data_IF_317625356172
#
_entry.id   IF_317625356172
#
_cell.length_a   1.000
_cell.length_b   1.000
_cell.length_c   1.000
_cell.angle_alpha   90.00
_cell.angle_beta   90.00
_cell.angle_gamma   90.00
#
_symmetry.space_group_name_H-M   'P 1'
#
loop_
_entity.id
_entity.type
_entity.pdbx_description
1 polymer ?
#
# COMPACT_ATOMS: atom_id res chain seq x y z
N UNK A 1 -26.77 15.66 15.38
CA UNK A 1 -25.54 15.50 14.60
C UNK A 1 -25.17 14.19 14.67
N UNK A 2 -24.93 12.86 14.18
CA UNK A 2 -25.21 11.57 14.14
C UNK A 2 -23.24 11.14 14.53
N UNK A 3 -22.64 12.43 14.26
CA UNK A 3 -21.22 12.12 14.19
C UNK A 3 -20.58 11.62 15.47
N UNK A 4 -20.54 10.94 16.11
CA UNK A 4 -19.59 10.20 17.34
C UNK A 4 -18.33 9.74 16.94
N UNK A 5 -17.72 9.60 18.31
CA UNK A 5 -16.25 9.32 17.84
C UNK A 5 -16.27 8.00 17.96
N UNK A 6 -15.59 6.86 17.91
CA UNK A 6 -14.98 5.88 17.69
C UNK A 6 -13.89 5.14 17.85
N UNK A 7 -13.50 5.45 19.07
CA UNK A 7 -11.97 5.37 19.80
C UNK A 7 -11.37 4.03 19.44
N UNK A 8 -12.23 2.71 19.82
CA UNK A 8 -12.04 1.66 19.37
C UNK A 8 -11.63 1.22 17.61
N UNK A 9 -12.00 1.62 17.20
CA UNK A 9 -11.77 1.98 15.65
C UNK A 9 -10.84 2.37 15.15
N UNK A 10 -10.30 3.32 15.83
CA UNK A 10 -9.44 4.62 15.34
C UNK A 10 -8.25 3.36 16.30
N UNK A 11 -7.87 2.90 17.03
CA UNK A 11 -7.27 1.91 17.85
C UNK A 11 -6.85 0.51 17.40
N UNK A 12 -7.39 0.20 17.01
CA UNK A 12 -7.94 -0.88 15.70
C UNK A 12 -6.78 -0.94 14.70
N UNK A 13 -7.57 -0.15 13.72
CA UNK A 13 -6.76 0.60 12.70
C UNK A 13 -5.59 0.92 12.40
N UNK A 14 -4.91 1.80 14.01
CA UNK A 14 -3.68 2.37 13.83
C UNK A 14 -2.69 1.38 14.25
N UNK A 15 -3.58 0.25 15.30
CA UNK A 15 -2.53 -0.42 15.37
C UNK A 15 -2.31 -2.16 14.72
N UNK A 16 -3.69 -2.24 13.59
CA UNK A 16 -3.49 -3.10 12.58
C UNK A 16 -2.74 -2.67 11.12
N UNK A 17 -2.82 -1.85 11.03
CA UNK A 17 -2.30 -0.87 9.29
C UNK A 17 -1.43 -0.25 9.29
N UNK A 18 -0.40 -0.18 8.44
CA UNK A 18 1.15 0.65 8.52
C UNK A 18 0.45 1.64 8.22
N UNK A 19 1.03 2.97 8.39
CA UNK A 19 0.92 4.36 8.21
C UNK A 19 0.85 5.12 6.47
N UNK A 20 1.93 4.25 6.07
CA UNK A 20 1.41 4.18 4.36
C UNK A 20 1.42 2.86 3.94
N UNK A 21 0.10 2.24 3.98
CA UNK A 21 0.16 0.87 3.06
C UNK A 21 0.32 0.65 1.78
N UNK A 22 0.41 -0.38 1.01
CA UNK A 22 0.38 -0.22 -0.76
C UNK A 22 -1.46 -0.38 -0.81
N UNK A 23 -1.41 0.19 -2.02
CA UNK A 23 -2.59 0.05 -2.64
C UNK A 23 -4.09 -1.09 -2.95
N UNK A 24 -2.83 -2.43 -2.79
CA UNK A 24 -3.78 -3.19 -2.51
C UNK A 24 -2.98 -4.51 -1.66
N UNK A 25 -3.99 -5.23 -1.43
CA UNK A 25 -3.14 -6.16 -0.63
C UNK A 25 -2.86 -7.40 -0.82
N UNK A 26 -2.87 -7.63 -2.31
CA UNK A 26 -2.25 -9.05 -2.86
C UNK A 26 -0.61 -8.81 -2.66
N UNK A 27 0.04 -7.47 -2.74
CA UNK A 27 1.09 -7.13 -2.98
C UNK A 27 2.19 -7.54 -1.74
N UNK A 28 1.38 -7.32 -0.68
CA UNK A 28 1.79 -8.15 0.64
C UNK A 28 1.68 -6.03 1.46
N UNK A 29 2.35 -6.24 2.93
CA UNK A 29 2.91 -5.22 3.51
C UNK A 29 1.74 -4.00 4.56
N UNK A 30 0.51 -4.77 4.11
CA UNK A 30 -0.41 -3.80 4.65
C UNK A 30 -0.64 -3.76 6.05
N UNK A 31 -0.59 -4.81 6.77
CA UNK A 31 -0.80 -5.50 8.03
C UNK A 31 0.31 -4.84 8.77
N UNK A 32 0.12 -4.17 10.02
CA UNK A 32 1.56 -3.57 10.63
C UNK A 32 2.62 -4.85 11.73
N UNK A 33 3.94 -4.04 11.57
CA UNK A 33 4.64 -4.49 12.20
C UNK A 33 4.57 -4.82 13.78
N UNK A 34 4.29 -6.30 13.97
CA UNK A 34 3.98 -6.49 15.83
C UNK A 34 2.30 -6.60 15.94
N UNK A 35 1.62 -6.61 14.38
CA UNK A 35 0.29 -6.69 14.83
C UNK A 35 -0.02 -8.13 15.23
N UNK A 36 1.01 -9.05 14.51
CA UNK A 36 0.27 -10.62 14.42
C UNK A 36 1.91 -11.28 14.55
N UNK A 37 1.98 -11.95 15.90
CA UNK A 37 3.21 -12.42 15.75
C UNK A 37 3.60 -13.88 14.61
N UNK A 38 2.56 -14.52 14.40
CA UNK A 38 3.16 -15.64 13.01
C UNK A 38 3.34 -14.73 11.90
N UNK A 39 2.50 -13.94 11.88
CA UNK A 39 2.88 -13.13 10.39
C UNK A 39 4.50 -12.71 10.43
N UNK A 40 5.10 -11.95 11.79
CA UNK A 40 5.94 -11.20 11.82
C UNK A 40 7.00 -12.17 11.62
N UNK A 41 7.46 -13.39 12.34
CA UNK A 41 8.09 -14.58 12.45
C UNK A 41 8.18 -14.93 10.59
N UNK A 42 7.03 -15.29 10.03
CA UNK A 42 7.31 -15.20 8.51
C UNK A 42 8.32 -14.76 7.37
N UNK A 43 7.94 -12.93 8.13
CA UNK A 43 8.32 -11.91 7.29
C UNK A 43 9.83 -11.86 7.88
N UNK A 44 10.38 -11.96 8.91
CA UNK A 44 12.05 -12.55 9.27
C UNK A 44 12.43 -13.19 8.55
N UNK A 45 12.01 -14.33 8.23
CA UNK A 45 12.09 -15.69 7.46
C UNK A 45 12.85 -14.95 5.96
N UNK A 46 11.74 -14.23 5.64
CA UNK A 46 11.80 -13.26 3.94
C UNK A 46 13.22 -12.59 4.28
N UNK A 47 12.87 -11.37 5.35
CA UNK A 47 14.26 -10.63 5.46
C UNK A 47 15.66 -10.79 6.04
N UNK A 48 15.85 -11.86 6.64
CA UNK A 48 16.93 -13.02 6.81
C UNK A 48 17.54 -13.06 5.27
N UNK A 49 16.71 -13.43 4.26
CA UNK A 49 17.29 -13.53 3.17
C UNK A 49 18.21 -13.85 2.46
N UNK A 50 18.71 -12.43 2.76
CA UNK A 50 19.92 -11.15 2.27
C UNK A 50 21.01 -11.42 3.15
N UNK A 51 21.11 -11.68 4.37
CA UNK A 51 22.12 -11.97 5.14
C UNK A 51 22.40 -13.38 4.98
N UNK A 52 21.63 -14.12 4.43
CA UNK A 52 21.82 -15.90 4.05
C UNK A 52 22.71 -15.64 3.16
N UNK A 53 22.13 -15.09 1.59
CA UNK A 53 22.73 -14.93 0.70
C UNK A 53 24.13 -14.04 0.89
N UNK A 54 24.54 -13.15 1.29
CA UNK A 54 25.99 -12.51 1.24
C UNK A 54 26.63 -13.24 2.12
N UNK A 55 26.40 -14.29 3.34
CA UNK A 55 26.76 -15.43 3.55
C UNK A 55 27.49 -16.47 3.22
N UNK A 56 26.38 -17.09 2.00
CA UNK A 56 26.78 -17.83 1.23
C UNK A 56 27.74 -17.55 0.29
N UNK A 57 27.62 -16.41 -0.47
CA UNK A 57 28.18 -16.11 -1.43
C UNK A 57 30.25 -15.74 -1.09
N UNK A 58 30.31 -15.08 0.49
CA UNK A 58 31.64 -15.40 1.07
C UNK A 58 32.21 -16.80 1.06
N UNK A 59 31.18 -17.25 1.68
CA UNK A 59 31.78 -19.09 1.99
C UNK A 59 32.21 -19.63 0.55
N UNK A 60 31.36 -19.55 -0.41
CA UNK A 60 31.14 -20.09 -1.67
C UNK A 60 32.72 -19.44 -2.22
N UNK A 61 32.87 -18.44 -2.27
CA UNK A 61 33.70 -17.72 -2.79
C UNK A 61 35.10 -17.99 -2.04
N UNK A 62 35.62 -18.15 -0.83
CA UNK A 62 36.09 -18.34 -0.11
C UNK A 62 36.98 -20.44 -0.34
N UNK A 63 35.31 -21.02 -0.48
CA UNK A 63 36.10 -22.13 -0.66
C UNK A 63 36.22 -22.59 -2.06
N UNK A 64 35.80 -22.00 -3.07
CA UNK A 64 35.95 -22.38 -4.80
C UNK A 64 36.80 -21.70 -5.28
N UNK A 65 37.65 -20.26 -4.72
CA UNK A 65 38.61 -19.90 -5.03
C UNK A 65 38.18 -18.72 -6.09
N UNK A 66 36.99 -18.71 -6.40
CA UNK A 66 36.17 -18.22 -7.26
C UNK A 66 36.06 -16.89 -7.12
N UNK A 67 36.14 -15.55 -7.49
CA UNK A 67 36.68 -14.39 -7.19
C UNK A 67 34.97 -13.89 -7.61
N UNK A 68 34.63 -13.84 -9.19
CA UNK A 68 33.39 -13.09 -9.40
C UNK A 68 32.16 -13.91 -9.04
N UNK A 69 32.09 -15.20 -8.34
CA UNK A 69 30.50 -15.79 -8.08
C UNK A 69 30.03 -14.77 -7.48
N UNK A 70 28.83 -14.77 -7.62
CA UNK A 70 27.84 -14.10 -7.02
C UNK A 70 26.34 -14.71 -6.72
N UNK A 71 25.83 -14.78 -5.53
CA UNK A 71 24.35 -15.46 -5.12
C UNK A 71 23.32 -14.21 -5.09
N UNK A 72 22.34 -14.97 -5.85
CA UNK A 72 21.56 -13.63 -6.04
C UNK A 72 20.01 -14.22 -6.81
N UNK A 73 18.90 -13.64 -6.53
CA UNK A 73 17.49 -14.12 -6.99
C UNK A 73 17.47 -14.15 -8.53
N UNK A 74 16.54 -14.14 -8.96
CA UNK A 74 15.72 -13.84 -10.08
C UNK A 74 14.17 -14.84 -9.81
N UNK A 75 13.28 -13.22 -10.38
CA UNK A 75 11.73 -13.84 -10.13
C UNK A 75 11.39 -14.90 -11.08
N UNK A 76 11.77 -15.51 -12.65
CA UNK A 76 11.51 -16.08 -13.04
C UNK A 76 12.44 -17.77 -12.66
N UNK A 77 13.43 -17.37 -12.38
CA UNK A 77 14.47 -18.55 -12.07
C UNK A 77 14.57 -19.53 -10.75
N UNK A 78 14.69 -18.54 -9.66
CA UNK A 78 14.84 -18.34 -8.55
C UNK A 78 15.86 -17.89 -7.60
N UNK A 79 16.51 -18.89 -6.77
CA UNK A 79 17.77 -18.58 -6.70
C UNK A 79 19.01 -18.91 -7.35
N UNK A 80 19.92 -18.67 -7.16
CA UNK A 80 21.35 -19.20 -8.24
C UNK A 80 22.36 -18.69 -7.71
N UNK A 81 23.49 -19.40 -7.94
CA UNK A 81 25.17 -18.70 -8.03
C UNK A 81 25.56 -18.94 -9.31
N UNK A 82 26.08 -17.07 -9.50
CA UNK A 82 26.46 -17.18 -10.89
C UNK A 82 27.73 -17.10 -11.02
N UNK A 83 28.57 -18.00 -11.94
CA UNK A 83 29.94 -17.74 -12.17
C UNK A 83 29.82 -17.27 -13.64
N UNK A 84 30.93 -16.52 -14.24
CA UNK A 84 31.93 -15.77 -15.10
C UNK A 84 32.13 -17.09 -15.46
N UNK A 85 31.41 -16.96 -17.32
CA UNK A 85 32.22 -18.29 -18.08
C UNK A 85 33.57 -18.78 -18.58
N UNK A 86 34.07 -17.65 -17.90
CA UNK A 86 35.54 -17.97 -18.14
C UNK A 86 36.19 -18.56 -16.58
N UNK A 87 35.55 -18.94 -15.28
CA UNK A 87 36.08 -19.29 -14.54
C UNK A 87 34.31 -20.63 -14.30
N UNK A 88 33.80 -20.78 -15.08
CA UNK A 88 32.75 -21.72 -15.25
C UNK A 88 33.47 -23.40 -14.75
N UNK A 89 34.55 -23.44 -15.83
CA UNK A 89 35.32 -25.16 -15.03
C UNK A 89 35.66 -25.29 -13.85
N UNK A 90 35.62 -24.05 -12.84
CA UNK A 90 36.01 -24.17 -11.72
C UNK A 90 34.72 -24.54 -10.87
N UNK A 91 33.71 -24.39 -11.16
CA UNK A 91 32.37 -24.92 -10.56
C UNK A 91 32.76 -26.44 -9.91
N UNK A 92 32.54 -26.56 -8.64
CA UNK A 92 32.58 -27.60 -7.96
C UNK A 92 31.19 -28.85 -8.14
N UNK A 93 31.66 -30.29 -8.43
CA UNK A 93 30.56 -30.96 -9.41
C UNK A 93 29.41 -31.11 -8.58
N UNK A 94 29.37 -30.81 -7.58
CA UNK A 94 28.09 -30.77 -6.63
C UNK A 94 27.05 -29.42 -6.81
N UNK A 95 27.75 -28.53 -8.26
CA UNK A 95 26.73 -27.55 -8.31
C UNK A 95 26.21 -27.65 -9.58
N UNK A 96 24.43 -28.08 -9.79
CA UNK A 96 23.88 -28.26 -10.41
C UNK A 96 23.69 -26.83 -11.68
N UNK A 97 23.80 -26.86 -12.45
CA UNK A 97 23.85 -25.76 -13.90
C UNK A 97 21.86 -26.03 -13.74
N UNK A 98 21.92 -24.65 -14.02
CA UNK A 98 20.20 -24.15 -14.28
C UNK A 98 19.96 -23.06 -15.18
N UNK A 99 21.16 -22.76 -15.41
CA UNK A 99 20.70 -21.77 -16.91
C UNK A 99 22.82 -21.10 -17.80
N UNK A 100 22.79 -21.40 -18.39
CA UNK A 100 23.65 -20.76 -19.38
C UNK A 100 23.43 -19.78 -20.06
N UNK A 101 24.45 -18.31 -19.89
CA UNK A 101 24.32 -17.22 -20.65
C UNK A 101 25.11 -16.59 -21.38
N UNK A 102 25.19 -15.58 -22.04
CA UNK A 102 26.43 -15.25 -22.71
C UNK A 102 27.83 -15.26 -22.18
N UNK A 103 27.92 -14.53 -21.17
CA UNK A 103 28.79 -13.95 -20.19
C UNK A 103 28.99 -15.18 -19.10
N UNK A 104 27.83 -15.70 -18.67
CA UNK A 104 27.82 -16.32 -17.21
C UNK A 104 27.34 -17.61 -17.09
N UNK A 105 27.29 -18.35 -16.39
CA UNK A 105 26.42 -19.30 -15.82
C UNK A 105 25.92 -19.56 -14.44
N UNK A 106 24.87 -20.41 -14.31
CA UNK A 106 24.27 -20.39 -13.17
C UNK A 106 23.97 -21.44 -12.84
N UNK A 107 24.24 -21.71 -11.20
CA UNK A 107 24.32 -22.82 -10.61
C UNK A 107 23.16 -22.91 -9.29
N UNK A 108 22.49 -24.20 -8.98
CA UNK A 108 22.06 -24.41 -7.53
C UNK A 108 22.66 -25.84 -7.11
N UNK A 109 22.88 -25.22 -5.37
CA UNK A 109 23.29 -26.10 -5.18
C UNK A 109 22.12 -26.78 -4.11
N UNK A 110 22.21 -28.24 -3.04
CA UNK A 110 20.95 -28.62 -2.46
C UNK A 110 20.93 -28.04 -1.38
N UNK A 111 21.76 -27.04 -0.76
CA UNK A 111 21.88 -26.30 0.47
C UNK A 111 20.71 -24.57 -0.34
N UNK A 112 20.78 -24.19 -1.22
CA UNK A 112 20.81 -23.10 -1.82
C UNK A 112 19.09 -23.44 -2.30
N UNK A 113 18.65 -24.98 -2.86
CA UNK A 113 17.52 -25.13 -2.84
C UNK A 113 16.88 -24.95 -1.77
N UNK A 114 17.48 -25.99 -0.40
CA UNK A 114 16.33 -25.90 0.49
C UNK A 114 15.62 -24.44 0.81
N UNK A 115 16.99 -23.85 0.99
CA UNK A 115 16.80 -22.20 1.44
C UNK A 115 15.53 -21.35 0.13
N UNK A 116 15.84 -22.05 -1.18
CA UNK A 116 14.61 -21.48 -1.75
C UNK A 116 13.22 -22.12 -1.41
N UNK A 117 12.86 -23.11 -1.00
CA UNK A 117 11.72 -23.61 -1.13
C UNK A 117 11.05 -22.89 0.49
N UNK A 118 12.32 -22.89 1.69
CA UNK A 118 11.57 -22.40 2.25
C UNK A 118 10.92 -20.81 2.34
N UNK A 119 12.08 -20.03 1.59
CA UNK A 119 11.54 -18.56 1.61
C UNK A 119 10.34 -18.70 0.67
N UNK A 120 10.62 -19.05 -0.65
CA UNK A 120 8.94 -18.93 -1.14
C UNK A 120 8.38 -19.45 -0.42
N UNK A 121 7.71 -20.76 -0.02
CA UNK A 121 7.21 -21.39 1.23
C UNK A 121 6.36 -20.27 2.43
N UNK A 122 7.35 -19.61 2.98
CA UNK A 122 7.36 -18.31 4.03
C UNK A 122 6.62 -17.39 3.27
N UNK A 123 7.25 -17.11 2.35
CA UNK A 123 6.43 -15.48 1.42
C UNK A 123 4.84 -15.99 1.15
N UNK A 124 4.46 -16.97 0.40
CA UNK A 124 3.23 -17.40 -0.09
C UNK A 124 2.40 -17.41 1.10
N UNK A 125 2.92 -18.03 2.43
CA UNK A 125 1.99 -18.48 3.78
C UNK A 125 1.59 -16.99 4.38
N UNK A 126 2.83 -15.94 4.38
CA UNK A 126 3.52 -14.47 4.92
C UNK A 126 1.84 -13.72 3.99
N UNK A 127 1.58 -13.84 2.66
CA UNK A 127 0.84 -13.10 2.12
C UNK A 127 -0.74 -13.88 1.74
N UNK A 128 -0.66 -14.87 2.50
CA UNK A 128 -2.28 -15.53 2.74
C UNK A 128 -2.52 -15.51 4.25
N UNK A 129 -1.23 -15.34 5.40
CA UNK A 129 -1.78 -14.50 7.00
C UNK A 129 -2.66 -13.32 6.53
N UNK A 130 -1.58 -12.38 6.12
CA UNK A 130 -1.72 -10.99 5.86
C UNK A 130 -3.32 -10.84 5.22
N UNK A 131 -3.59 -11.52 4.29
CA UNK A 131 -4.98 -11.14 3.42
C UNK A 131 -6.04 -12.15 4.88
N UNK A 132 -6.01 -13.21 5.19
CA UNK A 132 -6.68 -13.09 6.21
C UNK A 132 -6.98 -12.40 7.37
N UNK A 133 -5.78 -11.84 7.75
CA UNK A 133 -5.81 -10.75 9.02
C UNK A 133 -6.83 -9.54 8.58
N UNK A 134 -6.36 -9.08 7.27
CA UNK A 134 -7.10 -8.06 6.38
C UNK A 134 -8.61 -8.13 6.68
N UNK A 135 -9.00 -9.56 5.93
CA UNK A 135 -10.39 -9.76 5.93
C UNK A 135 -11.06 -9.77 7.54
N UNK A 136 -10.42 -10.40 8.27
CA UNK A 136 -10.90 -10.20 9.84
C UNK A 136 -11.10 -9.01 10.30
N UNK A 137 -10.34 -7.58 9.79
CA UNK A 137 -10.48 -6.49 9.80
C UNK A 137 -11.42 -5.86 9.52
N UNK A 138 -12.18 -6.20 8.13
CA UNK A 138 -13.54 -6.06 7.29
C UNK A 138 -14.51 -6.60 8.31
N UNK A 139 -14.31 -7.77 8.41
CA UNK A 139 -15.49 -8.17 9.39
C UNK A 139 -15.83 -7.64 10.49
N UNK A 140 -14.93 -7.16 11.20
CA UNK A 140 -14.94 -6.14 12.40
C UNK A 140 -15.25 -4.81 12.33
N UNK A 141 -15.25 -4.09 11.13
CA UNK A 141 -15.50 -2.89 10.64
C UNK A 141 -17.40 -3.15 10.33
N UNK A 142 -17.32 -4.14 9.92
CA UNK A 142 -19.01 -4.42 9.44
C UNK A 142 -19.86 -4.33 10.62
N UNK A 143 -18.97 -4.94 11.54
CA UNK A 143 -20.38 -5.11 12.76
C UNK A 143 -20.50 -3.15 13.12
N UNK A 144 -19.40 -2.32 12.47
CA UNK A 144 -19.79 -1.10 13.06
C UNK A 144 -20.18 -0.15 12.01
N UNK A 145 -20.89 -1.00 10.78
CA UNK A 145 -21.09 -0.25 9.19
C UNK A 145 -22.47 0.96 9.70
N UNK A 146 -23.45 0.48 10.25
CA UNK A 146 -24.34 1.31 10.51
C UNK A 146 -24.01 2.69 10.72
N UNK A 147 -23.67 2.89 12.22
CA UNK A 147 -22.65 3.54 12.57
C UNK A 147 -21.75 4.55 12.03
N UNK A 148 -20.92 3.74 11.13
CA UNK A 148 -19.96 4.45 10.16
C UNK A 148 -20.83 5.28 9.14
N UNK A 149 -22.05 4.81 8.60
CA UNK A 149 -22.78 5.10 7.67
C UNK A 149 -23.52 6.60 8.08
N UNK A 150 -23.96 6.39 9.38
CA UNK A 150 -24.58 7.79 9.96
C UNK A 150 -23.68 8.73 10.33
N UNK A 151 -22.12 8.57 11.06
CA UNK A 151 -21.20 9.45 11.22
C UNK A 151 -20.82 10.66 9.59
N UNK A 152 -20.84 9.60 8.58
CA UNK A 152 -20.28 10.28 7.13
C UNK A 152 -21.60 10.86 6.74
N UNK A 153 -22.84 10.53 6.82
CA UNK A 153 -23.90 11.22 6.37
C UNK A 153 -23.48 12.59 7.13
N UNK A 154 -23.40 12.68 8.86
CA UNK A 154 -23.82 13.71 9.39
C UNK A 154 -21.88 14.57 8.83
N UNK A 155 -20.97 14.06 8.55
CA UNK A 155 -20.00 14.85 8.57
C UNK A 155 -20.14 15.50 6.96
N UNK A 156 -20.76 14.90 6.21
CA UNK A 156 -20.94 15.60 4.46
C UNK A 156 -22.16 16.12 4.81
N UNK A 157 -23.29 16.21 5.67
CA UNK A 157 -24.14 17.81 5.73
C UNK A 157 -23.25 18.52 6.13
N UNK A 158 -22.45 18.31 7.14
CA UNK A 158 -21.60 19.46 8.15
C UNK A 158 -20.98 20.16 7.11
N UNK A 159 -20.34 19.32 6.40
CA UNK A 159 -19.19 19.89 4.98
C UNK A 159 -20.03 20.85 4.01
N UNK A 160 -21.67 20.40 3.63
CA UNK A 160 -21.86 20.85 2.97
C UNK A 160 -22.43 22.34 3.32
N UNK A 161 -23.17 22.45 4.73
CA UNK A 161 -23.41 23.66 5.79
C UNK A 161 -22.45 24.70 5.58
N UNK A 162 -21.15 24.14 5.74
CA UNK A 162 -20.10 24.81 6.17
C UNK A 162 -19.47 25.39 4.72
N UNK A 163 -19.36 24.79 3.79
CA UNK A 163 -19.29 25.29 2.40
C UNK A 163 -19.97 26.66 2.06
N UNK A 164 -21.63 26.25 2.26
CA UNK A 164 -22.43 27.61 1.94
C UNK A 164 -22.28 28.76 3.15
N UNK A 165 -22.06 28.13 3.84
CA UNK A 165 -21.76 29.59 5.16
C UNK A 165 -20.77 30.27 4.50
N UNK A 166 -19.16 29.64 4.45
CA UNK A 166 -18.40 30.55 4.17
C UNK A 166 -18.58 30.82 2.66
N UNK A 167 -19.42 30.22 1.70
CA UNK A 167 -19.35 31.12 0.28
C UNK A 167 -20.60 32.11 0.24
N UNK A 168 -21.22 31.94 1.30
CA UNK A 168 -22.26 33.20 1.35
C UNK A 168 -21.87 34.61 1.88
N UNK A 169 -20.78 33.73 3.14
CA UNK A 169 -19.96 35.30 3.81
C UNK A 169 -19.04 35.93 2.73
N UNK A 170 -18.64 34.86 1.91
CA UNK A 170 -16.92 35.37 1.35
C UNK A 170 -17.43 36.30 0.07
N UNK A 171 -18.62 35.74 -0.84
CA UNK A 171 -19.36 35.86 -2.03
C UNK A 171 -20.46 37.13 -1.38
N UNK A 172 -20.32 37.40 -0.63
CA UNK A 172 -21.82 38.52 0.02
C UNK A 172 -23.18 37.86 -0.58
N UNK A 173 -23.63 36.76 -0.22
CA UNK A 173 -24.56 36.56 -0.64
C UNK A 173 -26.16 36.51 0.37
N UNK A 174 -26.98 37.01 -0.22
CA UNK A 174 -28.04 37.21 0.72
C UNK A 174 -29.25 35.84 1.01
N UNK A 175 -29.77 35.61 1.99
CA UNK A 175 -30.91 34.84 2.29
C UNK A 175 -32.22 35.00 1.35
N UNK A 176 -32.04 34.14 0.66
CA UNK A 176 -33.78 34.11 -0.50
C UNK A 176 -35.20 33.67 0.80
N UNK A 177 -36.00 34.69 0.19
CA UNK A 177 -37.25 34.14 0.53
C UNK A 177 -38.28 33.10 0.40
N UNK A 178 -38.26 32.41 0.46
CA UNK A 178 -38.97 31.52 -0.01
C UNK A 178 -40.72 31.59 0.25
N UNK A 179 -41.47 32.08 -0.76
CA UNK A 179 -42.92 31.87 -1.33
C UNK A 179 -43.42 31.18 -1.55
N UNK A 180 -44.74 30.81 -1.13
CA UNK A 180 -46.05 29.76 -1.93
C UNK A 180 -46.95 30.62 -2.98
N UNK A 181 -46.47 31.88 -3.46
CA UNK A 181 -47.03 32.07 -4.54
C UNK A 181 -46.22 32.07 -5.63
N UNK A 182 -46.72 31.36 -7.37
CA UNK A 182 -45.52 30.84 -8.23
C UNK A 182 -44.47 32.34 -8.55
N UNK A 183 -43.62 32.21 -8.99
CA UNK A 183 -42.59 32.89 -9.48
C UNK A 183 -41.48 33.21 -8.85
N UNK A 184 -40.29 34.07 -9.77
CA UNK A 184 -39.03 34.48 -8.84
C UNK A 184 -38.95 36.20 -9.28
N UNK A 185 -38.29 36.45 -8.19
CA UNK A 185 -37.64 38.24 -8.13
C UNK A 185 -36.78 38.56 -7.58
N UNK A 186 -36.25 39.16 -8.56
CA UNK A 186 -34.63 39.18 -8.09
C UNK A 186 -34.55 40.79 -8.27
N UNK A 187 -33.70 41.11 -7.18
CA UNK A 187 -33.26 42.76 -6.82
C UNK A 187 -31.87 42.51 -7.00
N UNK A 188 -31.41 43.86 -7.64
CA UNK A 188 -29.62 43.36 -7.67
C UNK A 188 -28.64 42.08 -7.88
N UNK A 189 -29.43 40.98 -9.26
CA UNK A 189 -28.93 39.91 -9.27
C UNK A 189 -27.87 40.09 -10.12
N UNK A 190 -27.04 39.16 -9.47
CA UNK A 190 -25.25 38.86 -9.80
C UNK A 190 -25.17 37.47 -10.50
N UNK A 191 -24.59 37.27 -11.29
CA UNK A 191 -23.76 35.88 -11.40
C UNK A 191 -22.33 35.62 -10.91
N UNK A 192 -22.90 34.29 -10.03
CA UNK A 192 -21.89 34.71 -9.07
C UNK A 192 -20.37 33.69 -9.77
N UNK A 193 -20.20 33.13 -10.92
CA UNK A 193 -19.22 33.21 -11.18
C UNK A 193 -18.48 34.43 -12.42
N UNK A 194 -19.41 34.98 -13.29
CA UNK A 194 -19.29 35.90 -14.30
C UNK A 194 -17.87 37.15 -13.18
N UNK A 195 -19.11 37.53 -12.27
CA UNK A 195 -18.39 38.19 -11.32
C UNK A 195 -16.91 38.49 -10.61
N UNK A 196 -16.67 36.77 -10.37
CA UNK A 196 -15.34 36.24 -9.84
C UNK A 196 -14.10 36.13 -11.03
N UNK A 197 -14.80 35.83 -12.58
CA UNK A 197 -13.76 35.84 -13.76
C UNK A 197 -13.55 37.21 -15.06
N UNK A 198 -14.70 38.07 -14.44
CA UNK A 198 -14.45 39.19 -15.11
C UNK A 198 -13.45 40.39 -14.40
N UNK A 199 -12.37 40.85 -15.30
CA UNK A 199 -11.39 42.02 -15.36
C UNK A 199 -12.41 43.29 -14.59
N UNK A 200 -13.51 43.37 -15.62
CA UNK A 200 -14.28 44.75 -15.38
C UNK A 200 -15.65 44.91 -14.19
N UNK A 201 -15.73 46.30 -13.24
CA UNK A 201 -17.09 45.86 -12.36
C UNK A 201 -18.19 45.41 -13.08
N UNK A 202 -18.81 44.21 -12.03
CA UNK A 202 -19.85 43.55 -12.54
C UNK A 202 -21.08 44.59 -12.35
N UNK A 203 -21.62 44.54 -12.92
CA UNK A 203 -22.90 45.48 -12.69
C UNK A 203 -24.58 44.72 -12.46
N UNK A 204 -24.92 44.37 -11.36
CA UNK A 204 -26.52 44.08 -10.73
C UNK A 204 -27.51 44.34 -11.97
N UNK A 205 -28.21 43.50 -12.43
CA UNK A 205 -29.66 43.47 -12.85
C UNK A 205 -30.68 43.36 -12.11
N UNK A 206 -32.21 44.07 -12.39
CA UNK A 206 -33.01 43.88 -10.92
C UNK A 206 -34.25 42.97 -12.29
#
# INVERSE_FOLDING_TARGET
IGAESRPHLVDLLAGAIKENPPVVIRDGGVIADGYDEELDEMRALNTNAGEFLLAMEEREKASTGISTLKVGYNRVHGYYIEISRAQSDKAPVEYIRRQTLKNAERFITPELKIFEDKALSAKSRSLSREKYLYEELLETLNQDLEQLQICAAAIAELDVLATLAERAHTLNFCRPMLSTQPGINIRGGRHPVVEQVTSDAFVAND
#
